data_IF_738273621958
#
_entry.id   IF_738273621958
#
_cell.length_a   1.000
_cell.length_b   1.000
_cell.length_c   1.000
_cell.angle_alpha   90.00
_cell.angle_beta   90.00
_cell.angle_gamma   90.00
#
_symmetry.space_group_name_H-M   'P 1'
#
loop_
_entity.id
_entity.type
_entity.pdbx_description
1 polymer ?
#
# COMPACT_ATOMS: atom_id res chain seq x y z
N UNK A 1 22.86 -64.24 -37.03
CA UNK A 1 21.50 -64.17 -35.92
C UNK A 1 21.75 -63.18 -35.36
N UNK A 2 23.47 -62.71 -34.71
CA UNK A 2 23.52 -62.28 -33.79
C UNK A 2 23.40 -60.11 -34.33
N UNK A 3 23.56 -60.37 -35.65
CA UNK A 3 23.38 -59.05 -35.90
C UNK A 3 22.49 -58.54 -36.39
N UNK A 4 20.98 -59.00 -36.24
CA UNK A 4 19.42 -58.94 -36.18
C UNK A 4 19.12 -58.55 -35.12
N UNK A 5 19.74 -59.01 -33.93
CA UNK A 5 19.53 -58.79 -32.55
C UNK A 5 20.34 -57.61 -32.08
N UNK A 6 21.53 -56.93 -32.30
CA UNK A 6 22.00 -55.62 -31.99
C UNK A 6 21.25 -54.94 -32.75
N UNK A 7 20.96 -54.56 -33.58
CA UNK A 7 19.91 -53.38 -35.07
C UNK A 7 18.47 -53.12 -34.18
N UNK A 8 18.15 -54.49 -32.96
CA UNK A 8 16.60 -54.63 -32.63
C UNK A 8 16.96 -53.86 -31.28
N UNK A 9 18.22 -54.20 -30.39
CA UNK A 9 18.04 -53.64 -29.27
C UNK A 9 18.77 -51.93 -29.58
N UNK A 10 19.57 -51.73 -30.42
CA UNK A 10 19.80 -50.08 -30.56
C UNK A 10 18.48 -49.20 -31.12
N UNK A 11 17.50 -49.68 -32.11
CA UNK A 11 16.40 -48.82 -32.01
C UNK A 11 15.10 -48.84 -31.03
N UNK A 12 15.52 -50.03 -29.84
CA UNK A 12 15.03 -50.07 -29.22
C UNK A 12 15.26 -49.03 -27.51
N UNK A 13 16.66 -48.60 -27.62
CA UNK A 13 17.33 -47.54 -26.90
C UNK A 13 17.31 -46.20 -27.34
N UNK A 14 17.33 -45.90 -28.38
CA UNK A 14 16.75 -45.18 -29.37
C UNK A 14 15.70 -44.09 -29.49
N UNK A 15 14.64 -45.21 -29.10
CA UNK A 15 13.53 -44.82 -28.62
C UNK A 15 13.17 -44.53 -27.38
N UNK A 16 13.30 -45.59 -26.29
CA UNK A 16 13.25 -45.10 -25.00
C UNK A 16 14.12 -43.88 -24.64
N UNK A 17 15.33 -43.46 -25.21
CA UNK A 17 15.95 -42.15 -25.35
C UNK A 17 15.22 -41.21 -25.56
N UNK A 18 15.00 -41.28 -26.55
CA UNK A 18 13.65 -39.90 -27.33
C UNK A 18 12.42 -39.80 -26.51
N UNK A 19 12.16 -40.94 -26.32
CA UNK A 19 10.68 -40.69 -25.30
C UNK A 19 11.09 -40.18 -23.51
N UNK A 20 11.99 -40.45 -23.10
CA UNK A 20 12.70 -39.68 -21.92
C UNK A 20 13.21 -38.29 -22.19
N UNK A 21 13.45 -37.73 -22.96
CA UNK A 21 14.06 -36.80 -23.79
C UNK A 21 12.84 -36.08 -23.95
N UNK A 22 11.91 -36.29 -24.44
CA UNK A 22 10.70 -35.93 -25.05
C UNK A 22 9.67 -35.69 -23.87
N UNK A 23 9.67 -36.32 -22.74
CA UNK A 23 9.17 -36.40 -21.25
C UNK A 23 9.52 -34.91 -20.66
N UNK A 24 11.05 -35.23 -20.64
CA UNK A 24 11.99 -34.33 -19.42
C UNK A 24 11.76 -32.90 -20.39
N UNK A 25 11.48 -32.87 -21.59
CA UNK A 25 11.28 -31.57 -22.25
C UNK A 25 10.28 -31.24 -21.72
N UNK A 26 8.79 -31.55 -21.75
CA UNK A 26 7.20 -31.62 -21.87
C UNK A 26 7.61 -30.92 -20.50
N UNK A 27 8.08 -31.48 -19.74
CA UNK A 27 7.90 -31.42 -18.01
C UNK A 27 8.47 -29.97 -17.14
N UNK A 28 9.70 -29.00 -18.36
CA UNK A 28 10.31 -28.15 -18.36
C UNK A 28 9.57 -27.56 -18.90
N UNK A 29 8.94 -27.09 -20.25
CA UNK A 29 8.11 -26.38 -20.82
C UNK A 29 6.90 -26.43 -19.57
N UNK A 30 5.99 -27.20 -19.12
CA UNK A 30 5.20 -27.28 -17.90
C UNK A 30 5.40 -26.01 -17.25
N UNK A 31 6.43 -26.70 -16.37
CA UNK A 31 7.00 -25.88 -15.19
C UNK A 31 7.51 -24.66 -15.54
N UNK A 32 7.90 -24.19 -16.67
CA UNK A 32 8.29 -22.80 -17.15
C UNK A 32 6.89 -21.67 -17.64
N UNK A 33 6.57 -22.61 -18.30
CA UNK A 33 4.66 -21.78 -18.41
C UNK A 33 3.71 -22.00 -17.60
N UNK A 34 3.82 -22.44 -16.19
CA UNK A 34 3.24 -22.51 -14.61
C UNK A 34 3.88 -21.49 -14.28
N UNK A 35 5.18 -21.36 -14.27
CA UNK A 35 5.96 -20.02 -13.62
C UNK A 35 5.70 -18.94 -13.89
N UNK A 36 6.18 -18.87 -15.87
CA UNK A 36 5.70 -17.66 -16.27
C UNK A 36 3.87 -17.31 -15.77
N UNK A 37 3.42 -17.83 -16.02
CA UNK A 37 1.60 -17.62 -15.69
C UNK A 37 1.67 -16.76 -14.17
N UNK A 38 2.15 -17.44 -13.36
CA UNK A 38 2.58 -17.11 -11.77
C UNK A 38 3.15 -15.93 -11.72
N UNK A 39 4.03 -15.49 -12.36
CA UNK A 39 4.43 -14.21 -12.49
C UNK A 39 4.29 -13.41 -13.53
N UNK A 40 2.86 -13.18 -14.56
CA UNK A 40 2.16 -12.77 -15.20
C UNK A 40 0.95 -12.39 -14.39
N UNK A 41 0.17 -13.68 -13.63
CA UNK A 41 -0.99 -12.97 -13.69
C UNK A 41 -1.14 -13.01 -11.94
N UNK A 42 -0.60 -14.08 -11.26
CA UNK A 42 -0.44 -13.59 -9.99
C UNK A 42 -0.20 -12.64 -9.07
N UNK A 43 1.43 -11.99 -9.80
CA UNK A 43 1.78 -10.79 -9.05
C UNK A 43 1.28 -9.83 -8.97
N UNK A 44 0.63 -9.05 -10.24
CA UNK A 44 0.57 -7.11 -9.44
C UNK A 44 -0.56 -6.57 -8.74
N UNK A 45 -1.68 -8.10 -8.36
CA UNK A 45 -2.39 -7.46 -6.92
C UNK A 45 -1.53 -7.46 -5.84
N UNK A 46 -0.50 -8.00 -5.55
CA UNK A 46 -0.20 -8.07 -4.20
C UNK A 46 1.18 -6.76 -4.22
N UNK A 47 1.67 -6.87 -5.36
CA UNK A 47 2.19 -5.20 -5.37
C UNK A 47 1.50 -4.15 -4.89
N UNK A 48 0.16 -4.29 -5.52
CA UNK A 48 -0.33 -2.69 -4.95
C UNK A 48 -1.15 -2.82 -3.71
N UNK A 49 -1.26 -3.75 -3.38
CA UNK A 49 -1.67 -4.15 -1.41
C UNK A 49 -0.36 -3.63 -0.66
N UNK A 50 0.66 -3.82 -1.15
CA UNK A 50 2.40 -3.51 -0.37
C UNK A 50 2.65 -2.11 -0.56
N UNK A 51 2.30 -1.41 -1.72
CA UNK A 51 2.42 -0.14 -1.84
C UNK A 51 1.51 0.69 -0.99
N UNK A 52 -0.15 0.20 -1.04
CA UNK A 52 -1.24 0.69 -0.74
C UNK A 52 -0.58 0.95 0.85
N UNK A 53 -0.44 -0.07 1.67
CA UNK A 53 -0.34 -0.12 2.92
C UNK A 53 1.47 0.33 3.63
N UNK A 54 1.95 0.90 2.44
CA UNK A 54 3.42 1.72 2.79
C UNK A 54 2.90 3.14 2.78
N UNK A 55 1.99 3.86 1.48
CA UNK A 55 1.46 4.86 1.30
C UNK A 55 0.72 5.28 2.50
N UNK A 56 -0.40 4.35 3.12
CA UNK A 56 -1.17 4.69 4.04
C UNK A 56 -0.59 5.07 5.69
N UNK A 57 1.13 4.53 5.60
CA UNK A 57 1.67 4.84 6.61
C UNK A 57 2.16 5.99 6.22
N UNK A 58 2.38 6.37 5.54
CA UNK A 58 3.44 7.72 4.76
C UNK A 58 2.21 9.24 5.63
N UNK A 59 0.67 8.52 4.91
CA UNK A 59 0.08 9.50 4.83
C UNK A 59 -0.40 9.93 6.95
N UNK A 60 -0.11 8.30 7.84
CA UNK A 60 -0.27 8.40 8.81
C UNK A 60 0.51 9.47 9.89
N UNK A 61 2.20 9.20 9.50
CA UNK A 61 3.30 9.31 9.94
C UNK A 61 3.23 10.97 9.53
N UNK A 62 2.88 11.48 8.52
CA UNK A 62 3.06 12.79 8.13
C UNK A 62 1.61 13.81 8.59
N UNK A 63 0.66 13.02 9.05
CA UNK A 63 -0.35 13.66 9.98
C UNK A 63 0.13 13.44 11.03
N UNK A 64 0.64 12.83 12.07
CA UNK A 64 0.92 12.79 13.11
C UNK A 64 1.98 13.88 13.48
N UNK A 65 3.09 14.20 12.23
CA UNK A 65 4.38 15.48 12.80
C UNK A 65 3.63 16.69 12.31
N UNK A 66 2.18 17.18 11.80
CA UNK A 66 1.61 17.87 11.35
C UNK A 66 1.03 18.05 12.93
N UNK A 67 0.03 16.75 13.47
CA UNK A 67 -0.38 17.49 14.79
C UNK A 67 0.83 17.53 15.46
N UNK A 68 1.66 16.83 15.59
CA UNK A 68 2.90 17.03 16.65
C UNK A 68 3.61 18.53 16.36
N UNK A 69 3.72 19.34 15.57
CA UNK A 69 4.12 20.00 15.04
C UNK A 69 2.96 21.82 15.26
N UNK A 70 2.34 21.55 14.83
CA UNK A 70 0.83 22.11 15.40
C UNK A 70 0.61 22.69 16.99
N UNK A 71 0.65 21.47 17.99
CA UNK A 71 0.86 21.69 19.19
C UNK A 71 1.89 22.34 19.81
N UNK A 72 3.06 22.49 19.30
CA UNK A 72 4.03 22.75 19.82
C UNK A 72 4.13 24.26 19.76
N UNK A 73 4.05 24.09 18.63
CA UNK A 73 3.88 26.07 18.53
C UNK A 73 2.74 26.74 18.47
N UNK A 74 1.17 26.02 18.85
CA UNK A 74 0.13 26.75 19.74
C UNK A 74 0.37 26.82 20.96
N UNK A 75 1.32 26.28 21.57
CA UNK A 75 1.66 25.56 23.04
C UNK A 75 3.02 27.08 23.82
N UNK A 76 3.75 27.20 21.85
CA UNK A 76 4.73 28.13 22.78
C UNK A 76 4.83 29.42 22.35
N UNK A 77 4.22 29.63 21.11
CA UNK A 77 4.54 30.32 19.73
C UNK A 77 5.69 31.12 19.15
N UNK A 78 6.47 29.80 19.39
CA UNK A 78 7.65 29.57 18.19
C UNK A 78 7.37 29.03 17.14
N UNK A 79 7.61 29.42 16.14
CA UNK A 79 7.47 29.24 14.59
C UNK A 79 8.43 28.21 14.44
N UNK A 80 9.60 27.36 15.09
CA UNK A 80 11.09 26.31 15.22
C UNK A 80 9.60 25.07 15.12
N UNK A 81 8.47 24.82 15.78
CA UNK A 81 7.87 23.80 16.03
C UNK A 81 6.78 23.80 15.09
N UNK A 82 7.00 24.79 13.97
CA UNK A 82 6.10 24.98 12.16
C UNK A 82 6.75 23.68 11.83
N UNK A 83 8.32 23.29 11.60
CA UNK A 83 8.85 22.84 10.92
C UNK A 83 8.48 20.99 11.19
N UNK A 84 8.47 20.04 11.81
CA UNK A 84 7.35 19.03 11.77
C UNK A 84 5.68 19.54 10.91
N UNK A 85 5.47 20.70 10.93
CA UNK A 85 3.60 20.62 10.67
C UNK A 85 4.26 20.74 8.88
N UNK A 86 4.98 21.49 8.25
CA UNK A 86 5.96 21.68 6.56
C UNK A 86 5.88 20.27 6.50
N UNK A 87 6.60 19.82 7.43
CA UNK A 87 7.45 17.90 6.90
C UNK A 87 6.35 17.18 6.42
N UNK A 88 5.56 17.02 7.78
CA UNK A 88 4.54 16.16 7.89
C UNK A 88 3.07 16.87 6.42
N UNK A 89 2.87 17.86 6.24
CA UNK A 89 1.88 18.20 5.36
C UNK A 89 2.81 17.51 3.65
N UNK A 90 3.86 17.91 3.39
CA UNK A 90 4.04 17.25 2.22
C UNK A 90 4.49 15.47 1.96
N UNK A 91 4.90 15.25 3.35
CA UNK A 91 4.80 13.84 3.34
C UNK A 91 3.71 13.25 2.84
N UNK A 92 2.51 13.64 3.61
CA UNK A 92 1.13 13.28 3.90
C UNK A 92 0.22 13.49 2.65
N UNK A 93 0.67 14.72 1.69
CA UNK A 93 0.51 15.05 0.48
C UNK A 93 0.76 14.33 -0.42
N UNK A 94 1.85 13.87 -0.41
CA UNK A 94 2.79 13.11 -1.06
C UNK A 94 2.15 11.44 -1.30
N UNK A 95 1.92 10.84 -0.34
CA UNK A 95 1.28 9.87 0.37
C UNK A 95 -0.86 9.63 -0.28
N UNK A 96 -1.00 11.02 -0.31
CA UNK A 96 -2.64 11.22 -0.65
C UNK A 96 -2.35 10.52 -2.48
N UNK A 97 -1.76 11.55 -2.99
CA UNK A 97 -1.80 11.55 -4.37
C UNK A 97 -1.34 9.73 -5.03
N UNK A 98 0.27 9.29 -4.33
CA UNK A 98 -0.04 7.82 -4.58
C UNK A 98 -1.08 7.54 -4.10
N UNK A 99 -1.71 7.38 -3.24
CA UNK A 99 -2.77 6.19 -2.96
C UNK A 99 -4.25 6.36 -4.33
N UNK A 100 -4.29 7.84 -4.69
CA UNK A 100 -5.51 8.08 -5.60
C UNK A 100 -4.95 7.50 -6.98
N UNK A 101 -3.49 7.86 -7.06
CA UNK A 101 -2.78 7.41 -8.47
C UNK A 101 -3.04 5.45 -8.73
N UNK A 102 -2.44 4.63 -7.43
CA UNK A 102 -3.15 3.24 -7.37
C UNK A 102 -4.83 2.99 -7.64
N UNK A 103 -5.73 3.34 -7.03
CA UNK A 103 -6.98 3.17 -6.70
C UNK A 103 -7.50 4.10 -8.49
N UNK A 104 -7.02 4.46 -9.03
CA UNK A 104 -7.15 4.80 -10.77
C UNK A 104 -6.88 4.35 -11.80
N UNK A 105 -5.50 2.69 -11.33
CA UNK A 105 -5.23 2.21 -11.99
C UNK A 105 -5.59 0.70 -12.74
N UNK A 106 -7.29 0.79 -12.03
CA UNK A 106 -8.33 0.07 -12.37
C UNK A 106 -8.10 -1.69 -11.03
N UNK A 107 -7.04 -1.69 -10.20
CA UNK A 107 -6.81 -2.79 -9.74
C UNK A 107 -7.35 -2.47 -7.95
N UNK A 108 -8.52 -2.18 -7.15
CA UNK A 108 -8.82 -1.65 -5.95
C UNK A 108 -9.86 -2.05 -6.23
N UNK A 109 -10.80 -3.18 -5.77
CA UNK A 109 -12.09 -3.94 -5.99
C UNK A 109 -12.84 -3.34 -4.41
N UNK A 110 -13.14 -2.17 -4.04
CA UNK A 110 -13.88 -2.13 -2.79
C UNK A 110 -12.65 -1.48 -1.92
N UNK A 111 -11.34 -1.17 -2.91
CA UNK A 111 -10.42 -0.13 -1.55
C UNK A 111 -10.91 1.34 -1.64
N UNK A 112 -11.12 1.48 -3.19
CA UNK A 112 -11.19 3.13 -3.21
C UNK A 112 -12.45 3.66 -2.62
N UNK A 113 -13.46 3.54 -2.10
CA UNK A 113 -14.39 3.38 -0.42
C UNK A 113 -13.48 3.98 0.78
N UNK A 114 -12.89 2.63 0.76
CA UNK A 114 -12.17 2.79 2.06
C UNK A 114 -11.05 3.73 2.06
N UNK A 115 -10.17 4.02 1.05
CA UNK A 115 -9.24 4.97 0.87
C UNK A 115 -10.05 6.68 0.84
N UNK A 116 -10.95 6.87 0.26
CA UNK A 116 -11.86 7.85 0.23
C UNK A 116 -12.68 8.17 1.75
N UNK A 117 -12.80 7.10 2.39
CA UNK A 117 -13.31 7.07 3.81
C UNK A 117 -12.11 7.93 4.31
N UNK A 118 -11.15 7.80 4.64
CA UNK A 118 -9.87 8.32 5.22
C UNK A 118 -9.47 9.93 4.85
N UNK A 119 -9.42 10.20 3.29
CA UNK A 119 -9.62 11.28 2.57
C UNK A 119 -9.96 12.79 3.34
N UNK A 120 -11.60 12.00 3.53
CA UNK A 120 -12.08 13.19 3.50
C UNK A 120 -12.53 13.74 4.68
N UNK A 121 -12.15 12.98 6.05
CA UNK A 121 -11.87 13.84 7.88
C UNK A 121 -10.58 14.12 7.24
N UNK A 122 -9.64 13.70 6.63
CA UNK A 122 -8.23 14.38 6.51
C UNK A 122 -8.47 15.81 5.84
N UNK A 123 -9.11 15.73 4.93
CA UNK A 123 -8.91 17.11 4.17
C UNK A 123 -9.99 18.45 5.54
N UNK A 124 -10.54 17.77 6.15
CA UNK A 124 -11.72 18.70 7.09
C UNK A 124 -10.37 19.08 8.05
N UNK A 125 -9.39 17.99 8.87
CA UNK A 125 -8.16 18.23 9.73
C UNK A 125 -7.49 19.16 8.86
N UNK A 126 -6.74 18.99 8.20
CA UNK A 126 -5.95 19.48 7.27
C UNK A 126 -6.23 21.03 7.05
N UNK A 127 -7.65 21.20 6.37
CA UNK A 127 -8.25 22.80 6.24
C UNK A 127 -8.12 23.70 7.91
N UNK A 128 -8.24 23.02 8.89
CA UNK A 128 -8.36 23.77 10.31
C UNK A 128 -6.40 23.81 10.60
N UNK A 129 -6.47 22.66 10.36
CA UNK A 129 -4.62 22.71 10.25
C UNK A 129 -4.03 24.17 9.32
N UNK A 130 -4.14 24.39 8.71
CA UNK A 130 -3.53 25.65 7.98
C UNK A 130 -4.09 27.04 8.80
N UNK A 131 -5.00 26.87 9.13
CA UNK A 131 -5.63 28.08 10.00
C UNK A 131 -4.76 27.81 11.30
N UNK A 132 -4.93 26.80 11.71
CA UNK A 132 -3.77 27.08 13.05
C UNK A 132 -2.52 27.07 13.06
N UNK A 133 -1.71 27.02 11.72
CA UNK A 133 -0.62 27.41 11.45
C UNK A 133 -0.48 28.84 11.25
N UNK A 134 -1.39 29.88 11.76
CA UNK A 134 -0.96 31.15 11.00
C UNK A 134 -1.81 31.95 12.44
N UNK A 135 -2.36 31.12 13.03
CA UNK A 135 -2.51 31.86 14.45
C UNK A 135 -2.22 32.28 15.46
N UNK A 136 -1.79 33.53 15.94
CA UNK A 136 -1.47 33.92 17.24
C UNK A 136 -2.11 33.00 18.32
N UNK A 137 -1.25 32.33 19.02
CA UNK A 137 -1.42 31.46 20.08
C UNK A 137 -1.49 31.83 21.62
N UNK A 138 -2.24 33.44 21.86
CA UNK A 138 -2.39 33.96 22.64
C UNK A 138 -3.37 33.20 23.74
N UNK A 139 -3.15 32.66 24.83
CA UNK A 139 -4.05 31.96 26.12
C UNK A 139 -5.24 32.03 25.91
N UNK A 140 -6.39 31.63 25.66
CA UNK A 140 -7.89 31.87 25.97
C UNK A 140 -8.87 31.23 25.56
N UNK A 141 -10.25 31.58 25.69
CA UNK A 141 -11.60 30.45 25.60
C UNK A 141 -11.42 30.31 24.19
N UNK A 142 -11.06 31.32 23.45
CA UNK A 142 -11.17 30.98 21.95
C UNK A 142 -10.31 30.00 21.37
N UNK A 143 -8.88 29.84 21.97
CA UNK A 143 -8.25 28.93 21.55
C UNK A 143 -8.41 28.02 22.03
N UNK A 144 -8.90 27.88 23.26
CA UNK A 144 -9.20 26.44 24.13
C UNK A 144 -10.15 25.79 23.19
N UNK A 145 -11.22 26.64 22.35
CA UNK A 145 -12.18 25.87 21.65
C UNK A 145 -11.83 25.50 20.54
N UNK A 146 -11.28 26.32 20.04
CA UNK A 146 -10.56 26.20 18.46
C UNK A 146 -9.68 24.98 18.25
N UNK A 147 -8.81 24.95 19.33
CA UNK A 147 -7.76 23.05 19.92
C UNK A 147 -8.56 22.12 20.28
N UNK A 148 -10.13 22.33 21.04
CA UNK A 148 -10.95 21.14 20.91
C UNK A 148 -11.74 21.02 19.55
N UNK A 149 -11.61 21.68 18.51
CA UNK A 149 -12.23 21.45 17.32
C UNK A 149 -10.91 20.66 17.15
N UNK A 150 -9.72 21.54 16.49
CA UNK A 150 -8.86 20.16 15.86
C UNK A 150 -8.99 18.45 16.47
N UNK A 151 -8.66 19.12 17.95
CA UNK A 151 -8.30 17.51 18.50
C UNK A 151 -9.88 16.71 17.45
N UNK A 152 -11.19 16.66 17.85
CA UNK A 152 -12.00 16.47 17.32
C UNK A 152 -11.86 15.57 15.83
N UNK A 153 -11.54 16.74 15.13
CA UNK A 153 -11.20 16.05 13.88
C UNK A 153 -10.35 15.46 13.50
N UNK A 154 -8.95 15.80 14.64
CA UNK A 154 -8.03 14.40 14.26
C UNK A 154 -8.79 13.22 14.76
N UNK A 155 -9.24 13.20 15.85
CA UNK A 155 -10.03 11.65 16.35
C UNK A 155 -10.72 11.34 14.83
N UNK A 156 -11.32 12.28 14.14
CA UNK A 156 -12.46 11.29 13.30
C UNK A 156 -11.68 10.89 12.33
N UNK A 157 -10.21 11.20 11.52
CA UNK A 157 -9.12 10.69 10.99
C UNK A 157 -8.66 9.44 11.71
N UNK A 158 -8.35 9.42 12.50
CA UNK A 158 -7.39 8.71 13.11
C UNK A 158 -8.87 6.97 13.32
N UNK A 159 -10.07 7.43 13.45
CA UNK A 159 -11.00 6.05 13.57
C UNK A 159 -11.24 5.84 11.59
N UNK A 160 -10.93 6.59 11.15
CA UNK A 160 -11.00 6.15 9.39
C UNK A 160 -9.85 5.88 9.19
N UNK A 161 -8.15 5.98 9.70
CA UNK A 161 -7.34 5.70 9.11
C UNK A 161 -7.17 4.41 9.55
N UNK A 162 -7.33 3.83 10.71
CA UNK A 162 -7.28 2.55 11.57
C UNK A 162 -8.26 1.66 10.76
N UNK A 163 -9.51 1.70 10.62
CA UNK A 163 -10.51 1.18 9.65
C UNK A 163 -9.94 0.69 8.44
N UNK A 164 -9.03 1.89 7.45
CA UNK A 164 -8.82 1.49 5.92
C UNK A 164 -7.67 0.73 6.32
N UNK A 165 -6.75 0.34 7.15
CA UNK A 165 -5.57 0.03 7.07
C UNK A 165 -5.83 -1.10 7.62
N UNK A 166 -6.93 -1.50 8.30
CA UNK A 166 -7.51 -3.44 8.91
C UNK A 166 -7.53 -3.61 7.37
N UNK A 167 -8.41 -3.09 6.71
CA UNK A 167 -9.06 -3.20 5.48
C UNK A 167 -8.24 -3.86 4.53
N UNK A 168 -7.38 -2.96 4.55
CA UNK A 168 -5.73 -2.95 3.71
C UNK A 168 -5.26 -4.16 3.59
N UNK A 169 -4.92 -4.35 5.14
CA UNK A 169 -4.28 -5.58 5.20
C UNK A 169 -4.78 -7.17 5.47
N UNK A 170 -6.13 -6.99 5.72
CA UNK A 170 -7.41 -8.28 5.59
C UNK A 170 -6.97 -8.50 4.24
N UNK A 171 -7.35 -7.43 3.29
CA UNK A 171 -7.43 -7.68 1.77
C UNK A 171 -5.96 -8.41 1.43
N UNK A 172 -5.07 -8.03 1.60
CA UNK A 172 -3.69 -8.26 1.06
C UNK A 172 -3.69 -9.77 1.74
N UNK A 173 -3.53 -9.87 2.65
CA UNK A 173 -3.85 -11.10 3.20
C UNK A 173 -4.90 -12.45 2.32
N UNK A 174 -5.82 -11.84 2.32
CA UNK A 174 -7.07 -12.62 1.09
C UNK A 174 -6.30 -13.11 -0.21
N UNK A 175 -5.55 -11.74 -0.55
CA UNK A 175 -5.10 -11.88 -2.03
C UNK A 175 -3.90 -12.74 -2.16
N UNK A 176 -3.12 -12.93 -1.36
CA UNK A 176 -1.99 -14.02 -0.65
C UNK A 176 -2.79 -15.36 -0.26
N UNK A 177 -3.85 -16.00 0.41
CA UNK A 177 -4.27 -17.34 0.59
C UNK A 177 -5.39 -17.82 -0.58
N UNK A 178 -5.91 -16.75 -1.62
CA UNK A 178 -6.28 -17.11 -2.50
C UNK A 178 -5.02 -17.73 -3.70
N UNK A 179 -4.35 -17.83 -3.79
CA UNK A 179 -3.11 -18.07 -4.23
C UNK A 179 -2.74 -19.47 -4.12
#
# INVERSE_FOLDING_TARGET
MAERATRGLVEELLRSYRFTLFTLAATLVLSLLSSGYLLLIAQPRVEDYVKMGLQARMLQVGMLEQETGLRGYLATGDEEFLEPYTSGRARSDGAEAALLEIINDEGADGLATAILSVLVPRAEWVEWAQKAAVRDPSPGQELTEFLRKGRDLFKVYQVADDASTTLIVTRRQQAVDDQ
#
